data_IF_203787592326
#
_entry.id   IF_203787592326
#
_cell.length_a   1.000
_cell.length_b   1.000
_cell.length_c   1.000
_cell.angle_alpha   90.00
_cell.angle_beta   90.00
_cell.angle_gamma   90.00
#
_symmetry.space_group_name_H-M   'P 1'
#
loop_
_entity.id
_entity.type
_entity.pdbx_description
1 polymer ?
#
# COMPACT_ATOMS: atom_id res chain seq x y z
N UNK A 1 24.63 2.66 28.79
CA UNK A 1 25.23 3.83 28.55
C UNK A 1 23.94 4.62 28.57
N UNK A 2 23.68 5.61 29.63
CA UNK A 2 22.74 6.73 29.39
C UNK A 2 22.81 7.46 28.18
N UNK A 3 23.75 7.91 27.82
CA UNK A 3 24.51 9.01 27.14
C UNK A 3 23.94 8.01 25.63
N UNK A 4 23.83 6.94 25.26
CA UNK A 4 22.79 6.21 24.14
C UNK A 4 21.94 6.32 24.07
N UNK A 5 21.62 6.19 25.28
CA UNK A 5 19.62 6.19 25.39
C UNK A 5 19.14 8.05 25.16
N UNK A 6 20.01 8.97 25.69
CA UNK A 6 19.80 10.56 25.23
C UNK A 6 19.80 10.83 23.89
N UNK A 7 20.84 10.48 23.03
CA UNK A 7 21.55 10.64 21.95
C UNK A 7 20.37 9.62 20.97
N UNK A 8 20.14 8.62 21.57
CA UNK A 8 18.84 7.76 20.67
C UNK A 8 17.64 8.60 20.80
N UNK A 9 17.00 8.99 21.73
CA UNK A 9 16.08 9.91 21.82
C UNK A 9 15.70 11.29 20.86
N UNK A 10 17.21 11.82 21.19
CA UNK A 10 17.18 13.02 20.53
C UNK A 10 17.25 12.54 19.21
N UNK A 11 17.39 11.51 18.15
CA UNK A 11 17.70 11.30 17.07
C UNK A 11 16.30 10.55 16.89
N UNK A 12 15.00 9.97 17.75
CA UNK A 12 13.85 10.12 17.53
C UNK A 12 12.90 10.76 16.65
N UNK A 13 11.76 10.54 16.15
CA UNK A 13 10.77 11.06 15.82
C UNK A 13 10.23 12.43 16.83
N UNK A 14 10.32 13.51 16.48
CA UNK A 14 10.01 14.34 17.76
C UNK A 14 8.73 14.66 17.74
N UNK A 15 8.30 13.77 18.36
CA UNK A 15 7.14 13.38 19.71
C UNK A 15 6.52 14.37 20.74
N UNK A 16 4.88 14.29 21.28
CA UNK A 16 4.88 15.06 22.30
C UNK A 16 5.25 14.63 23.61
N UNK A 17 5.59 13.31 23.49
CA UNK A 17 6.36 12.69 24.76
C UNK A 17 7.71 13.18 25.44
N UNK A 18 8.53 14.22 23.82
CA UNK A 18 9.80 14.40 24.20
C UNK A 18 9.33 16.06 24.82
N UNK A 19 8.83 17.10 24.35
CA UNK A 19 7.80 17.89 25.03
C UNK A 19 7.96 18.22 26.10
N UNK A 20 6.96 16.96 26.71
CA UNK A 20 6.13 16.74 28.00
C UNK A 20 7.55 16.74 29.09
N UNK A 21 8.18 15.87 28.61
CA UNK A 21 9.64 15.09 29.49
C UNK A 21 10.57 15.69 29.04
N UNK A 22 11.03 16.82 28.37
CA UNK A 22 12.07 17.48 28.46
C UNK A 22 12.70 17.78 29.60
N UNK A 23 12.43 17.76 30.63
CA UNK A 23 13.13 17.77 32.02
C UNK A 23 14.09 16.76 32.43
N UNK A 24 14.05 15.47 32.42
CA UNK A 24 13.85 14.36 32.17
C UNK A 24 15.21 13.80 31.78
N UNK A 25 15.39 14.68 30.40
CA UNK A 25 16.83 14.73 29.48
C UNK A 25 17.54 15.59 29.86
N UNK A 26 17.15 16.62 30.26
CA UNK A 26 18.06 18.02 31.05
C UNK A 26 18.77 17.05 32.13
N UNK A 27 17.64 16.56 33.11
CA UNK A 27 18.22 16.02 34.66
C UNK A 27 19.07 14.58 34.05
N UNK A 28 18.83 14.16 32.87
CA UNK A 28 19.78 12.80 32.89
C UNK A 28 21.18 13.06 32.06
N UNK A 29 21.25 14.34 31.18
CA UNK A 29 22.40 15.52 30.82
C UNK A 29 23.09 15.55 32.09
N UNK A 30 22.75 16.17 33.23
CA UNK A 30 23.33 16.25 34.57
C UNK A 30 24.08 15.46 35.08
N UNK A 31 23.50 14.41 34.95
CA UNK A 31 23.55 13.09 35.90
C UNK A 31 24.37 11.85 34.94
N UNK A 32 25.35 12.67 33.55
CA UNK A 32 26.51 11.62 32.60
C UNK A 32 27.40 11.95 32.93
N UNK A 33 28.30 10.23 33.15
CA UNK A 33 29.81 10.52 33.74
C UNK A 33 29.89 10.74 32.88
N UNK A 34 30.32 9.90 31.01
CA UNK A 34 30.79 9.76 30.31
C UNK A 34 30.99 11.08 29.62
N UNK A 35 30.27 12.24 29.46
CA UNK A 35 30.08 13.37 28.25
C UNK A 35 31.45 14.22 29.30
N UNK A 36 32.43 15.12 28.46
CA UNK A 36 32.74 16.39 29.41
C UNK A 36 31.62 17.50 29.46
N UNK A 37 32.15 18.55 30.07
CA UNK A 37 30.89 19.59 30.76
C UNK A 37 30.33 20.83 29.52
N UNK A 38 31.63 20.59 27.95
CA UNK A 38 31.68 20.89 26.67
C UNK A 38 30.63 20.52 26.37
N UNK A 39 30.40 19.11 25.86
CA UNK A 39 29.75 18.13 25.30
C UNK A 39 28.28 18.13 26.16
N UNK A 40 28.19 17.65 27.11
CA UNK A 40 26.97 17.99 27.93
C UNK A 40 26.08 19.46 27.71
N UNK A 41 27.04 20.30 27.76
CA UNK A 41 26.71 21.70 27.58
C UNK A 41 25.85 21.70 25.93
N UNK A 42 26.50 21.27 25.08
CA UNK A 42 26.28 21.29 23.79
C UNK A 42 25.13 20.64 23.48
N UNK A 43 25.00 19.66 24.47
CA UNK A 43 23.52 19.04 23.71
C UNK A 43 22.18 19.63 24.58
N UNK A 44 22.94 20.54 25.98
CA UNK A 44 22.13 21.02 26.78
C UNK A 44 21.15 21.95 25.85
N UNK A 45 22.35 22.97 25.27
CA UNK A 45 21.37 23.73 24.02
C UNK A 45 20.86 23.37 22.83
N UNK A 46 21.48 22.10 22.16
CA UNK A 46 20.73 21.45 21.76
C UNK A 46 19.28 21.19 21.98
N UNK A 47 19.22 20.25 22.91
CA UNK A 47 17.57 20.10 23.42
C UNK A 47 16.82 21.57 23.42
N UNK A 48 17.62 22.53 24.37
CA UNK A 48 17.23 23.89 24.39
C UNK A 48 16.25 24.27 23.29
N UNK A 49 16.92 24.26 22.10
CA UNK A 49 16.75 25.06 21.10
C UNK A 49 15.50 24.30 20.33
N UNK A 50 15.99 22.80 20.48
CA UNK A 50 14.79 21.93 19.85
C UNK A 50 13.42 22.24 20.18
N UNK A 51 13.45 21.61 21.78
CA UNK A 51 11.97 22.20 22.63
C UNK A 51 11.56 23.22 22.40
N UNK A 52 12.31 24.65 22.40
CA UNK A 52 12.00 26.11 21.94
C UNK A 52 10.79 26.29 20.79
N UNK A 53 11.01 25.67 19.93
CA UNK A 53 10.41 25.81 18.39
C UNK A 53 9.15 25.02 18.82
N UNK A 54 8.18 25.44 17.25
CA UNK A 54 6.80 25.00 17.51
C UNK A 54 7.58 23.28 16.97
N UNK A 55 6.34 22.64 17.41
CA UNK A 55 6.79 21.16 17.00
C UNK A 55 6.33 20.36 15.58
N UNK A 56 5.60 21.09 15.21
CA UNK A 56 5.02 20.79 13.42
C UNK A 56 6.56 21.24 12.70
N UNK A 57 6.39 22.71 13.31
CA UNK A 57 7.62 23.08 12.48
C UNK A 57 8.79 21.95 12.53
N UNK A 58 9.27 21.85 13.85
CA UNK A 58 10.20 20.90 13.76
C UNK A 58 9.85 19.49 13.50
N UNK A 59 9.06 18.70 13.55
CA UNK A 59 8.23 17.64 12.94
C UNK A 59 8.66 17.72 10.81
N UNK A 60 8.22 18.71 10.80
CA UNK A 60 8.75 18.86 9.44
C UNK A 60 10.41 19.00 8.71
N UNK A 61 10.71 19.99 9.07
CA UNK A 61 12.52 20.22 9.78
C UNK A 61 12.87 18.49 9.36
N UNK A 62 12.69 18.01 10.31
CA UNK A 62 13.30 16.51 10.90
C UNK A 62 12.57 15.70 9.37
N UNK A 63 11.68 15.41 9.22
CA UNK A 63 11.24 14.46 7.70
C UNK A 63 11.91 15.21 6.27
N UNK A 64 12.01 16.42 6.27
CA UNK A 64 12.90 16.85 5.14
C UNK A 64 14.11 16.60 5.70
N UNK A 65 14.88 16.65 6.79
CA UNK A 65 16.88 16.12 6.48
C UNK A 65 16.41 14.26 6.71
N UNK A 66 15.96 13.64 7.43
CA UNK A 66 16.27 12.55 7.79
C UNK A 66 15.22 11.16 6.37
N UNK A 67 13.71 12.43 6.22
CA UNK A 67 13.10 10.61 5.44
C UNK A 67 12.89 10.95 3.87
N UNK A 68 13.32 12.33 3.77
CA UNK A 68 13.18 12.54 2.04
C UNK A 68 14.13 11.64 1.22
N UNK A 69 15.54 11.59 1.56
CA UNK A 69 16.68 11.37 0.84
C UNK A 69 17.44 10.44 1.35
N UNK A 70 18.21 9.87 0.54
CA UNK A 70 18.95 8.43 0.67
C UNK A 70 20.41 8.94 2.25
N UNK A 71 20.60 9.99 1.32
CA UNK A 71 22.55 10.26 1.93
C UNK A 71 22.20 10.62 3.98
N UNK A 72 21.01 10.98 4.14
CA UNK A 72 20.88 11.17 5.18
C UNK A 72 20.23 10.75 6.47
N UNK A 73 19.61 9.43 5.78
CA UNK A 73 18.84 8.27 6.12
C UNK A 73 19.43 7.41 7.56
N UNK A 74 18.44 7.72 8.59
CA UNK A 74 18.87 6.73 9.41
C UNK A 74 18.75 5.54 9.93
N UNK A 75 19.12 4.58 8.70
CA UNK A 75 18.94 3.26 8.11
C UNK A 75 20.24 2.92 7.85
N UNK A 76 21.51 2.40 8.92
CA UNK A 76 23.04 1.93 9.08
C UNK A 76 22.85 1.12 7.60
N UNK A 77 21.94 -0.09 6.99
CA UNK A 77 22.47 -0.48 6.20
C UNK A 77 22.09 0.22 4.80
N UNK A 78 21.20 1.15 4.84
CA UNK A 78 21.20 2.01 3.59
C UNK A 78 22.42 2.62 3.23
N UNK A 79 23.50 3.02 4.41
CA UNK A 79 24.95 3.43 4.11
C UNK A 79 26.27 2.47 3.57
N UNK A 80 25.63 1.12 3.40
CA UNK A 80 26.32 0.31 3.13
C UNK A 80 26.36 -1.08 2.36
N UNK A 81 24.67 -0.99 1.84
CA UNK A 81 24.35 -2.11 0.86
C UNK A 81 23.26 -1.28 0.23
N UNK A 82 22.91 -0.62 0.61
CA UNK A 82 21.64 -0.11 -0.82
C UNK A 82 20.15 -0.49 -0.45
N UNK A 83 20.10 -0.94 -2.16
CA UNK A 83 18.81 -1.38 -2.20
C UNK A 83 19.26 -3.23 -2.48
N UNK A 84 20.99 -3.46 -2.22
CA UNK A 84 20.75 -4.94 -2.28
C UNK A 84 20.54 -6.23 -1.52
N UNK A 85 20.46 -7.35 -2.41
CA UNK A 85 19.83 -8.58 -1.80
C UNK A 85 20.21 -8.82 0.15
N UNK A 86 21.58 -8.22 -0.49
CA UNK A 86 22.77 -8.29 0.78
C UNK A 86 22.10 -7.75 2.55
N UNK A 87 21.54 -6.47 2.09
CA UNK A 87 20.75 -5.99 3.31
C UNK A 87 19.75 -7.03 4.04
N UNK A 88 18.85 -7.79 3.25
CA UNK A 88 17.97 -8.50 3.66
C UNK A 88 18.56 -9.45 4.22
N UNK A 89 19.93 -9.89 4.35
CA UNK A 89 20.68 -11.20 5.14
C UNK A 89 20.97 -9.92 6.20
N UNK A 90 21.85 -8.83 5.86
CA UNK A 90 22.40 -8.39 7.26
C UNK A 90 21.27 -7.86 8.37
N UNK A 91 19.79 -7.61 8.09
CA UNK A 91 18.89 -7.00 9.01
C UNK A 91 18.32 -8.70 9.92
N UNK A 92 18.37 -9.78 8.86
CA UNK A 92 17.94 -10.99 9.47
C UNK A 92 18.78 -10.92 10.88
N UNK A 93 20.33 -11.15 10.35
CA UNK A 93 21.54 -11.31 11.37
C UNK A 93 21.13 -10.05 12.72
N UNK A 94 20.99 -8.93 12.03
CA UNK A 94 20.91 -8.13 13.21
C UNK A 94 19.59 -8.56 14.28
N UNK A 95 18.64 -8.61 13.88
CA UNK A 95 17.27 -9.04 14.51
C UNK A 95 17.64 -10.74 15.42
N UNK A 96 18.30 -11.28 15.00
CA UNK A 96 18.49 -12.35 15.65
C UNK A 96 19.97 -12.05 16.87
N UNK A 97 20.70 -10.92 16.41
CA UNK A 97 21.33 -9.98 17.93
C UNK A 97 20.29 -9.59 18.85
N UNK A 98 19.38 -9.06 18.23
CA UNK A 98 18.73 -8.50 19.39
C UNK A 98 17.76 -9.77 20.36
N UNK A 99 17.27 -10.45 19.88
CA UNK A 99 16.51 -11.47 20.57
C UNK A 99 17.21 -12.52 21.34
N UNK A 100 18.76 -12.66 21.12
CA UNK A 100 19.31 -12.97 21.80
C UNK A 100 19.95 -12.07 23.16
N UNK A 101 19.55 -10.82 23.24
CA UNK A 101 19.61 -10.09 24.03
C UNK A 101 18.04 -9.76 25.05
N UNK A 102 17.59 -10.66 24.68
CA UNK A 102 15.85 -10.30 24.70
C UNK A 102 15.44 -8.75 24.71
N UNK A 103 15.35 -8.35 23.69
CA UNK A 103 15.46 -7.40 23.05
C UNK A 103 14.12 -8.13 21.56
N UNK A 104 12.83 -7.53 22.09
CA UNK A 104 11.85 -7.71 20.93
C UNK A 104 10.93 -6.63 20.04
N UNK A 105 11.55 -6.67 19.19
CA UNK A 105 11.26 -5.51 18.02
C UNK A 105 9.90 -5.41 18.07
N UNK A 106 8.94 -4.44 17.79
CA UNK A 106 7.97 -4.32 17.28
C UNK A 106 7.66 -4.06 15.80
N UNK A 107 6.99 -4.53 15.55
CA UNK A 107 7.01 -4.75 13.95
C UNK A 107 6.72 -3.77 12.70
N UNK A 108 6.81 -2.24 13.95
CA UNK A 108 6.38 -1.26 12.82
C UNK A 108 8.15 -0.21 12.23
N UNK A 109 9.56 -1.02 13.11
CA UNK A 109 10.38 -0.58 13.34
C UNK A 109 11.64 -1.66 12.48
N UNK A 110 12.27 -0.40 11.59
CA UNK A 110 13.39 -1.82 11.10
C UNK A 110 14.49 -1.86 11.87
N UNK A 111 14.88 -2.89 11.87
CA UNK A 111 15.99 -3.12 12.63
C UNK A 111 17.77 -2.72 12.59
N UNK A 112 17.63 -2.07 11.54
CA UNK A 112 19.01 -1.21 11.35
C UNK A 112 18.39 0.72 11.42
N UNK A 113 17.62 0.81 12.50
CA UNK A 113 17.33 2.52 12.73
C UNK A 113 18.19 2.44 13.18
N UNK A 114 18.73 3.65 13.31
CA UNK A 114 20.54 4.28 14.30
C UNK A 114 19.72 4.17 15.66
N UNK A 115 18.60 5.05 16.13
CA UNK A 115 18.01 5.47 17.08
C UNK A 115 17.75 3.99 18.12
N UNK A 116 17.22 3.08 17.53
CA UNK A 116 16.73 1.91 17.95
C UNK A 116 18.14 0.92 18.32
N UNK A 117 19.10 1.02 16.99
CA UNK A 117 20.58 0.43 17.38
C UNK A 117 21.21 0.77 18.40
N UNK A 118 20.98 2.51 18.93
CA UNK A 118 21.78 2.70 20.41
C UNK A 118 21.26 2.92 21.43
N UNK A 119 19.81 2.33 21.49
CA UNK A 119 19.11 1.44 22.65
C UNK A 119 19.50 0.47 22.97
N UNK A 120 19.50 -0.65 22.11
CA UNK A 120 20.18 -2.05 22.10
C UNK A 120 21.57 -1.87 22.45
N UNK A 121 22.89 -0.64 22.23
CA UNK A 121 23.64 -0.73 22.32
C UNK A 121 23.55 -0.19 24.15
N UNK A 122 23.00 0.82 24.37
CA UNK A 122 22.49 1.12 25.80
C UNK A 122 22.44 -0.02 26.91
N UNK A 123 21.88 -1.43 26.39
CA UNK A 123 21.69 -2.33 27.21
C UNK A 123 22.71 -3.49 27.39
N UNK A 124 23.72 -3.38 26.56
CA UNK A 124 25.23 -4.50 26.50
C UNK A 124 26.10 -3.61 27.15
N UNK A 125 27.25 -4.78 27.90
CA UNK A 125 27.73 -3.81 28.94
C UNK A 125 29.02 -2.85 28.28
N UNK A 126 29.57 -2.27 29.29
CA UNK A 126 30.03 -0.86 28.30
C UNK A 126 31.29 -1.51 27.06
N UNK A 127 31.69 -2.20 27.37
CA UNK A 127 33.21 -2.75 26.51
C UNK A 127 32.07 -2.88 25.07
N UNK A 128 31.34 -3.90 25.37
CA UNK A 128 30.25 -4.29 24.14
C UNK A 128 30.00 -3.23 23.28
N UNK A 129 29.10 -2.48 23.65
CA UNK A 129 28.55 -1.27 23.83
C UNK A 129 28.99 -0.25 22.71
N UNK A 130 30.14 0.05 23.22
CA UNK A 130 31.65 0.51 22.22
C UNK A 130 32.30 0.07 21.41
N UNK A 131 32.42 -1.23 21.33
CA UNK A 131 32.77 -1.97 20.43
C UNK A 131 31.58 -1.81 19.06
N UNK A 132 30.04 -2.28 19.41
CA UNK A 132 28.90 -1.96 18.50
C UNK A 132 29.18 -0.44 18.23
N UNK A 133 29.66 0.84 18.90
CA UNK A 133 29.80 2.15 18.34
C UNK A 133 30.67 2.29 17.79
N UNK A 134 32.10 1.43 17.37
CA UNK A 134 33.37 1.57 16.61
C UNK A 134 32.96 0.94 15.59
N UNK A 135 32.07 -0.12 15.67
CA UNK A 135 31.68 -1.02 14.09
C UNK A 135 31.12 0.10 13.01
N UNK A 136 30.21 1.05 13.59
CA UNK A 136 29.01 2.06 12.85
C UNK A 136 30.00 3.15 12.61
N UNK A 137 31.78 3.26 13.52
CA UNK A 137 31.85 4.80 13.01
C UNK A 137 31.75 5.59 11.90
N UNK A 138 32.41 4.55 11.18
CA UNK A 138 32.17 5.14 9.82
C UNK A 138 31.18 5.57 9.14
N UNK A 139 30.13 5.16 9.51
CA UNK A 139 28.53 5.09 8.76
C UNK A 139 28.03 6.62 9.81
N UNK A 140 28.43 6.69 10.91
CA UNK A 140 28.33 7.52 11.78
C UNK A 140 29.42 8.95 11.37
N UNK A 141 30.67 8.86 10.72
CA UNK A 141 31.11 10.08 10.34
C UNK A 141 30.64 10.72 8.70
N UNK A 142 30.45 9.76 7.64
CA UNK A 142 29.61 9.99 6.70
C UNK A 142 28.32 10.94 7.32
N UNK A 143 27.29 10.05 7.83
CA UNK A 143 26.74 10.77 8.07
C UNK A 143 26.65 12.25 8.78
N UNK A 144 27.46 12.58 9.96
CA UNK A 144 28.03 13.87 10.76
C UNK A 144 28.45 14.66 9.66
N UNK A 145 29.62 14.58 8.62
CA UNK A 145 29.86 15.52 7.64
C UNK A 145 28.59 15.73 6.70
N UNK A 146 27.82 14.70 6.20
CA UNK A 146 26.76 15.23 5.29
C UNK A 146 25.98 16.34 6.30
N UNK A 147 25.90 16.10 7.62
CA UNK A 147 24.94 17.15 8.03
C UNK A 147 25.27 18.64 8.41
N UNK A 148 26.75 18.29 8.59
CA UNK A 148 27.37 20.20 8.64
C UNK A 148 26.98 20.46 7.16
N UNK A 149 27.87 19.60 6.47
CA UNK A 149 27.62 20.17 4.65
C UNK A 149 25.80 20.57 4.62
N UNK A 150 25.21 20.15 5.19
CA UNK A 150 23.55 20.86 5.16
C UNK A 150 23.64 21.48 6.38
N UNK A 151 24.22 22.43 7.10
CA UNK A 151 24.34 23.32 8.27
C UNK A 151 23.45 22.61 9.22
N UNK A 152 23.40 21.48 9.61
CA UNK A 152 22.46 21.35 10.65
C UNK A 152 23.08 20.31 11.51
N UNK A 153 22.08 21.64 12.63
CA UNK A 153 22.20 20.60 14.07
C UNK A 153 22.58 19.06 14.47
N UNK A 154 21.98 18.73 13.61
CA UNK A 154 21.86 17.38 14.32
C UNK A 154 23.36 16.73 14.43
N UNK A 155 23.79 17.55 13.54
CA UNK A 155 25.73 16.97 13.03
C UNK A 155 26.09 16.96 14.68
N UNK A 156 25.92 17.70 15.91
CA UNK A 156 26.13 17.85 17.45
C UNK A 156 26.22 16.24 18.27
N UNK A 157 24.99 15.46 17.56
CA UNK A 157 24.77 14.35 17.57
C UNK A 157 25.58 13.71 17.35
N UNK A 158 25.85 13.57 15.98
CA UNK A 158 26.72 12.82 15.74
C UNK A 158 28.64 12.45 16.33
N UNK A 159 28.86 13.97 16.45
CA UNK A 159 30.16 14.28 16.59
C UNK A 159 30.29 13.04 18.38
N UNK A 160 29.19 13.47 18.98
CA UNK A 160 29.26 13.25 20.28
C UNK A 160 29.39 11.49 19.97
N UNK A 161 28.44 11.21 19.60
CA UNK A 161 28.75 9.31 19.13
C UNK A 161 30.02 8.70 18.99
N UNK A 162 30.86 9.83 17.82
CA UNK A 162 32.51 9.60 17.63
C UNK A 162 33.21 9.38 18.85
N UNK A 163 33.01 10.63 19.54
CA UNK A 163 33.39 10.60 20.49
C UNK A 163 33.77 9.40 21.54
N UNK A 164 32.77 9.34 21.74
CA UNK A 164 31.73 8.15 22.73
C UNK A 164 32.77 6.86 22.17
N UNK A 165 32.80 6.36 20.92
CA UNK A 165 33.34 5.53 19.96
C UNK A 165 34.98 5.14 20.25
N UNK A 166 35.33 6.52 20.53
CA UNK A 166 37.10 6.55 20.82
C UNK A 166 37.78 6.03 19.30
N UNK A 167 36.90 6.56 18.30
CA UNK A 167 37.56 5.76 16.89
C UNK A 167 38.39 7.28 16.16
N UNK A 168 39.42 7.42 15.80
CA UNK A 168 39.93 8.14 14.91
C UNK A 168 39.80 8.07 13.34
N UNK A 169 38.72 9.29 13.09
CA UNK A 169 38.03 8.57 11.39
C UNK A 169 39.12 9.86 10.56
N UNK A 170 39.86 9.69 9.84
CA UNK A 170 40.25 10.83 8.65
C UNK A 170 39.25 11.82 8.41
N UNK A 171 38.67 12.70 8.66
CA UNK A 171 37.71 14.03 8.38
C UNK A 171 38.14 14.36 6.63
N UNK A 172 39.37 14.31 6.55
CA UNK A 172 39.43 14.64 5.13
C UNK A 172 39.25 14.02 3.83
N UNK A 173 39.59 12.54 4.58
CA UNK A 173 38.70 11.14 3.50
C UNK A 173 37.17 11.59 3.32
N UNK A 174 37.07 11.63 4.36
CA UNK A 174 35.44 11.93 4.63
C UNK A 174 34.80 12.65 3.60
N UNK A 175 35.15 13.90 4.27
CA UNK A 175 35.10 15.26 3.09
C UNK A 175 35.46 14.98 1.48
N UNK A 176 36.66 14.34 1.15
CA UNK A 176 36.31 14.54 -0.12
C UNK A 176 35.58 13.08 -0.73
N UNK A 177 34.97 12.48 -0.41
CA UNK A 177 34.09 11.58 -0.40
C UNK A 177 32.71 12.21 -0.69
N UNK A 178 32.48 13.39 -0.13
CA UNK A 178 31.21 14.01 -0.13
C UNK A 178 30.74 15.20 -1.13
N UNK A 179 32.46 15.42 -1.59
CA UNK A 179 32.62 17.14 -1.97
C UNK A 179 31.50 16.79 -3.40
N UNK A 180 31.63 15.48 -4.17
CA UNK A 180 30.69 15.53 -5.34
C UNK A 180 29.15 14.91 -5.37
N UNK A 181 29.07 14.61 -4.18
CA UNK A 181 28.08 14.28 -4.00
C UNK A 181 26.27 14.78 -4.15
N UNK A 182 26.11 14.54 -5.30
CA UNK A 182 24.51 15.43 -5.68
C UNK A 182 23.64 15.42 -4.54
N UNK A 183 22.93 16.75 -4.23
CA UNK A 183 21.31 16.42 -3.42
C UNK A 183 20.94 15.77 -3.68
N UNK A 184 20.35 14.81 -3.13
CA UNK A 184 19.26 13.54 -3.25
C UNK A 184 17.77 13.83 -2.63
N UNK A 185 17.88 14.85 -1.69
CA UNK A 185 16.28 15.41 -1.22
C UNK A 185 15.44 16.11 -2.26
N UNK A 186 16.28 16.95 -3.07
CA UNK A 186 15.52 17.89 -4.27
C UNK A 186 14.27 17.74 -4.78
N UNK A 187 13.39 17.92 -5.45
CA UNK A 187 12.44 18.07 -5.87
C UNK A 187 12.42 16.99 -7.47
N UNK A 188 13.20 17.85 -7.93
CA UNK A 188 14.15 17.41 -9.19
C UNK A 188 14.47 15.81 -9.10
N UNK A 189 15.28 15.39 -7.49
CA UNK A 189 16.43 14.45 -7.26
C UNK A 189 15.17 13.19 -7.25
N UNK A 190 13.85 13.77 -6.78
CA UNK A 190 13.09 12.75 -6.37
C UNK A 190 12.22 12.32 -8.04
N UNK A 191 11.58 13.50 -8.03
CA UNK A 191 11.29 13.26 -9.66
C UNK A 191 12.37 12.33 -10.57
N UNK A 192 13.77 12.40 -10.69
CA UNK A 192 13.66 12.02 -11.66
C UNK A 192 14.07 9.86 -10.82
N UNK A 193 14.29 9.87 -9.67
CA UNK A 193 14.05 9.14 -8.84
C UNK A 193 12.99 7.87 -9.39
N UNK A 194 12.14 8.53 -9.18
CA UNK A 194 10.40 8.07 -9.38
C UNK A 194 10.28 7.77 -11.01
N UNK A 195 10.79 8.54 -11.89
CA UNK A 195 10.78 8.73 -13.54
C UNK A 195 11.78 6.76 -14.27
N UNK A 196 12.99 7.18 -13.50
CA UNK A 196 13.73 5.72 -14.16
C UNK A 196 13.23 4.01 -13.36
N UNK A 197 12.21 4.20 -12.48
CA UNK A 197 12.22 2.59 -11.37
C UNK A 197 11.57 1.95 -12.60
N UNK A 198 11.51 1.48 -13.78
CA UNK A 198 10.67 0.04 -14.65
C UNK A 198 11.40 -0.67 -13.96
N UNK A 199 10.30 -1.31 -13.10
CA UNK A 199 10.72 -2.72 -12.30
C UNK A 199 10.42 -3.98 -13.36
N UNK A 200 11.90 -4.38 -13.22
CA UNK A 200 12.42 -5.62 -13.95
C UNK A 200 11.20 -7.26 -13.40
N UNK A 201 10.66 -7.60 -13.87
CA UNK A 201 10.21 -8.83 -13.08
C UNK A 201 10.39 -9.76 -14.08
N UNK A 202 12.33 -9.88 -13.70
CA UNK A 202 12.58 -11.35 -13.97
C UNK A 202 13.62 -11.61 -13.17
N UNK A 203 13.25 -12.57 -12.21
CA UNK A 203 14.19 -13.12 -11.55
C UNK A 203 14.57 -14.49 -12.05
N UNK A 204 15.71 -15.15 -12.03
CA UNK A 204 16.38 -15.96 -13.01
C UNK A 204 15.97 -17.17 -11.63
N UNK A 205 14.90 -18.42 -12.50
CA UNK A 205 14.09 -18.99 -11.33
C UNK A 205 15.41 -20.22 -10.40
N UNK A 206 15.51 -19.51 -9.11
CA UNK A 206 16.79 -20.32 -8.36
C UNK A 206 15.55 -21.08 -7.46
N UNK A 207 15.92 -22.80 -7.86
CA UNK A 207 14.94 -23.50 -7.33
C UNK A 207 15.49 -23.49 -5.75
N UNK A 208 14.73 -23.58 -4.69
CA UNK A 208 14.84 -23.87 -3.32
C UNK A 208 14.23 -25.17 -2.85
N UNK A 209 14.85 -26.19 -2.44
CA UNK A 209 14.18 -27.36 -2.59
C UNK A 209 13.62 -26.83 -0.58
N UNK A 210 12.14 -27.06 -0.59
CA UNK A 210 11.66 -27.40 1.02
C UNK A 210 12.71 -28.70 1.87
N UNK A 211 13.65 -28.56 2.33
CA UNK A 211 14.15 -29.16 3.51
C UNK A 211 14.10 -28.92 5.09
N UNK A 212 13.21 -30.19 5.12
CA UNK A 212 13.55 -30.74 6.65
C UNK A 212 13.15 -29.73 7.95
N UNK A 213 11.88 -29.42 7.93
CA UNK A 213 11.68 -29.22 9.45
C UNK A 213 11.61 -30.80 10.31
N UNK A 214 13.25 -31.54 11.07
CA UNK A 214 13.03 -32.30 12.28
C UNK A 214 12.74 -31.43 13.15
N UNK A 215 11.47 -31.88 13.85
CA UNK A 215 11.23 -32.00 15.38
C UNK A 215 12.03 -32.19 16.33
N UNK A 216 12.15 -31.28 17.37
CA UNK A 216 12.26 -31.80 19.10
C UNK A 216 10.84 -31.55 19.59
N UNK A 217 10.21 -32.36 19.85
CA UNK A 217 9.32 -33.02 21.09
C UNK A 217 9.94 -32.43 22.73
N UNK A 218 9.50 -31.55 22.94
CA UNK A 218 9.90 -30.57 24.22
C UNK A 218 8.51 -29.78 24.73
N UNK A 219 7.88 -30.96 25.43
CA UNK A 219 6.44 -30.34 25.32
C UNK A 219 6.69 -29.17 26.31
N UNK A 220 6.33 -28.26 26.61
CA UNK A 220 6.07 -27.08 27.53
C UNK A 220 5.21 -26.16 27.70
N UNK A 221 4.84 -26.39 28.71
CA UNK A 221 3.09 -26.21 29.26
C UNK A 221 2.80 -24.33 29.14
N UNK A 222 3.25 -23.30 27.82
CA UNK A 222 3.07 -22.53 27.53
C UNK A 222 2.28 -22.26 26.46
N UNK A 223 1.54 -23.29 25.73
CA UNK A 223 0.74 -23.52 24.57
C UNK A 223 -0.74 -22.97 24.38
N UNK A 224 -1.34 -22.41 25.33
CA UNK A 224 -2.57 -21.11 25.24
C UNK A 224 -2.52 -20.02 24.92
N UNK A 225 -1.37 -19.23 24.64
CA UNK A 225 -0.86 -17.72 24.42
C UNK A 225 -0.49 -17.21 22.60
N UNK A 226 0.04 -18.62 22.36
CA UNK A 226 0.39 -18.31 21.21
C UNK A 226 -0.50 -18.87 20.03
N UNK A 227 -1.55 -19.80 20.32
CA UNK A 227 -3.03 -19.62 19.42
C UNK A 227 -3.83 -18.19 19.34
N UNK A 228 -3.96 -17.66 20.32
CA UNK A 228 -4.25 -16.82 20.94
C UNK A 228 -3.56 -15.67 19.91
N UNK A 229 -2.65 -15.70 19.59
CA UNK A 229 -1.92 -14.24 19.08
C UNK A 229 -2.02 -14.44 17.75
N UNK A 230 -2.02 -15.89 16.97
CA UNK A 230 -2.20 -16.60 16.00
C UNK A 230 -3.70 -15.33 15.39
N UNK A 231 -4.27 -15.91 16.26
CA UNK A 231 -5.78 -15.56 15.85
C UNK A 231 -5.81 -13.78 15.68
N UNK A 232 -5.41 -13.36 16.49
CA UNK A 232 -5.35 -11.58 16.02
C UNK A 232 -4.50 -10.86 15.26
N UNK A 233 -3.73 -11.45 14.44
CA UNK A 233 -2.48 -11.12 13.63
C UNK A 233 -3.28 -11.03 12.31
N UNK A 234 -4.15 -12.44 11.74
CA UNK A 234 -4.55 -13.00 10.98
C UNK A 234 -6.57 -11.63 11.10
N UNK A 235 -6.41 -11.52 12.27
CA UNK A 235 -7.68 -10.87 12.35
C UNK A 235 -7.12 -9.40 12.10
N UNK A 236 -6.29 -8.59 12.19
CA UNK A 236 -5.91 -7.46 11.72
C UNK A 236 -5.49 -7.31 10.44
N UNK A 237 -4.62 -8.26 9.67
CA UNK A 237 -4.73 -8.20 8.40
C UNK A 237 -5.96 -8.39 7.39
N UNK A 238 -7.08 -9.31 7.54
CA UNK A 238 -8.19 -9.00 7.06
C UNK A 238 -8.78 -7.78 7.48
N UNK A 239 -8.83 -7.24 8.94
CA UNK A 239 -9.10 -6.39 8.69
C UNK A 239 -8.44 -5.22 7.74
N UNK A 240 -7.66 -5.03 7.83
CA UNK A 240 -7.19 -3.86 6.93
C UNK A 240 -7.23 -4.14 5.53
N UNK A 241 -7.66 -5.55 5.22
CA UNK A 241 -7.15 -5.86 3.36
C UNK A 241 -8.88 -5.21 3.68
N UNK A 242 -10.00 -5.65 4.62
CA UNK A 242 -11.00 -4.98 4.44
C UNK A 242 -11.71 -3.51 3.90
N UNK A 243 -10.71 -2.43 4.91
CA UNK A 243 -10.75 -1.51 4.33
C UNK A 243 -10.07 -1.16 3.09
N UNK A 244 -9.44 -1.52 2.86
CA UNK A 244 -8.80 -1.37 1.85
C UNK A 244 -9.32 -1.35 0.73
N UNK A 245 -9.40 -2.47 0.33
CA UNK A 245 -10.97 -2.80 -0.65
C UNK A 245 -12.17 -2.58 -0.56
N UNK A 246 -12.99 -2.03 0.54
CA UNK A 246 -14.13 -1.31 0.64
C UNK A 246 -14.34 -0.23 1.45
N UNK A 247 -13.14 0.36 1.46
CA UNK A 247 -13.62 1.55 2.17
C UNK A 247 -12.39 2.54 1.11
N UNK A 248 -10.97 2.04 0.63
CA UNK A 248 -10.43 2.92 -0.08
C UNK A 248 -10.39 2.62 -1.24
N UNK A 249 -10.37 1.67 -1.96
CA UNK A 249 -10.17 1.20 -3.41
C UNK A 249 -11.35 1.38 -4.09
N UNK A 250 -12.47 1.69 -3.73
CA UNK A 250 -13.69 2.52 -4.45
C UNK A 250 -13.48 3.89 -5.18
N UNK A 251 -12.51 4.08 -4.53
CA UNK A 251 -12.72 5.84 -4.78
C UNK A 251 -11.11 6.39 -5.48
N UNK A 252 -10.58 4.79 -5.18
CA UNK A 252 -9.08 5.37 -6.48
C UNK A 252 -9.59 4.26 -7.63
N UNK A 253 -10.88 3.45 -7.88
CA UNK A 253 -11.33 3.11 -8.93
C UNK A 253 -12.24 4.28 -9.46
N UNK A 254 -13.14 5.13 -9.38
CA UNK A 254 -13.88 5.92 -8.83
C UNK A 254 -13.24 7.23 -9.50
N UNK A 255 -12.24 7.30 -8.95
CA UNK A 255 -11.38 8.48 -9.78
C UNK A 255 -10.86 8.48 -10.93
N UNK A 256 -9.76 7.33 -11.24
CA UNK A 256 -9.49 6.57 -12.11
C UNK A 256 -10.19 6.76 -13.17
N UNK A 257 -11.77 5.93 -12.63
CA UNK A 257 -12.58 5.94 -13.77
C UNK A 257 -12.80 7.22 -14.48
N UNK A 258 -13.66 8.52 -13.43
CA UNK A 258 -13.91 9.94 -14.31
C UNK A 258 -12.96 10.25 -15.11
N UNK A 259 -11.49 10.51 -13.89
CA UNK A 259 -10.24 11.79 -14.38
C UNK A 259 -9.69 10.96 -15.72
N UNK A 260 -9.48 9.45 -15.78
CA UNK A 260 -9.07 8.92 -17.24
C UNK A 260 -10.38 8.76 -18.34
N UNK A 261 -11.24 8.58 -18.07
CA UNK A 261 -12.26 9.04 -19.23
C UNK A 261 -12.55 10.37 -19.53
N UNK A 262 -12.29 11.34 -19.06
CA UNK A 262 -12.15 12.75 -19.15
C UNK A 262 -10.92 12.70 -19.92
N UNK A 263 -9.78 12.75 -19.72
CA UNK A 263 -8.79 12.49 -20.34
C UNK A 263 -8.64 11.85 -21.73
N UNK A 264 -9.06 10.69 -21.43
CA UNK A 264 -9.26 9.92 -23.07
C UNK A 264 -9.97 10.58 -23.90
N UNK A 265 -11.07 11.21 -23.38
CA UNK A 265 -12.26 12.14 -23.80
C UNK A 265 -11.59 13.35 -25.03
N UNK A 266 -11.19 14.14 -23.92
CA UNK A 266 -9.84 15.33 -24.62
C UNK A 266 -8.90 14.69 -25.27
N UNK A 267 -7.97 13.99 -25.26
CA UNK A 267 -6.24 13.82 -25.74
C UNK A 267 -6.83 12.68 -26.30
N UNK A 268 -7.87 11.45 -26.56
CA UNK A 268 -7.44 10.54 -27.04
C UNK A 268 -8.55 10.19 -27.97
N UNK A 269 -9.48 11.25 -28.65
CA UNK A 269 -10.44 11.02 -29.32
C UNK A 269 -10.74 9.61 -30.57
N UNK A 270 -9.58 9.68 -31.36
CA UNK A 270 -9.09 8.72 -32.31
C UNK A 270 -9.46 6.77 -31.58
N UNK A 271 -9.36 6.96 -30.71
CA UNK A 271 -9.26 5.73 -29.96
C UNK A 271 -10.12 5.54 -29.22
N UNK A 272 -11.44 6.29 -29.29
CA UNK A 272 -12.88 5.95 -28.92
C UNK A 272 -13.45 5.93 -29.88
N UNK A 273 -13.36 4.21 -30.00
CA UNK A 273 -14.53 3.61 -30.84
C UNK A 273 -15.01 2.34 -30.44
N UNK A 274 -16.18 2.06 -30.87
CA UNK A 274 -16.47 0.17 -30.68
C UNK A 274 -15.67 -0.85 -31.03
N UNK A 275 -14.51 -0.64 -31.35
CA UNK A 275 -13.64 -1.68 -32.06
C UNK A 275 -14.27 -2.90 -32.76
N UNK A 276 -15.53 -2.25 -33.40
CA UNK A 276 -16.24 -3.58 -34.06
C UNK A 276 -15.42 -4.65 -35.03
N UNK A 277 -15.59 -5.72 -35.01
CA UNK A 277 -14.93 -7.27 -35.15
C UNK A 277 -16.04 -8.03 -36.30
N UNK A 278 -17.08 -7.15 -36.09
CA UNK A 278 -17.82 -8.23 -37.10
C UNK A 278 -17.68 -7.99 -38.43
N UNK A 279 -16.98 -7.26 -38.98
CA UNK A 279 -16.79 -7.50 -40.60
C UNK A 279 -15.76 -8.89 -40.94
N UNK A 280 -14.89 -9.17 -39.73
CA UNK A 280 -13.98 -9.89 -40.03
C UNK A 280 -14.17 -11.38 -40.04
N UNK A 281 -15.69 -11.47 -39.02
CA UNK A 281 -16.10 -12.70 -38.75
C UNK A 281 -17.30 -13.00 -38.45
N UNK A 282 -18.00 -12.59 -38.93
CA UNK A 282 -19.75 -12.27 -38.83
C UNK A 282 -20.49 -13.78 -38.07
N UNK A 283 -19.87 -14.82 -38.34
CA UNK A 283 -20.21 -16.31 -38.14
C UNK A 283 -20.41 -16.15 -36.14
N UNK A 284 -21.89 -16.62 -35.67
CA UNK A 284 -22.47 -16.24 -34.40
C UNK A 284 -22.63 -14.90 -33.87
N UNK A 285 -21.87 -13.64 -34.35
CA UNK A 285 -22.12 -12.63 -33.95
C UNK A 285 -23.53 -11.69 -33.63
N UNK A 286 -24.30 -12.25 -34.40
CA UNK A 286 -25.55 -11.56 -33.83
C UNK A 286 -26.33 -12.07 -32.54
N UNK A 287 -26.18 -13.26 -32.72
CA UNK A 287 -26.87 -13.95 -31.82
C UNK A 287 -26.36 -13.95 -30.29
N UNK A 288 -24.44 -13.85 -30.05
CA UNK A 288 -23.75 -13.91 -29.13
C UNK A 288 -23.33 -12.10 -28.67
N UNK A 289 -23.89 -11.47 -29.59
CA UNK A 289 -23.98 -9.77 -29.17
C UNK A 289 -24.85 -9.61 -28.98
N UNK A 290 -26.02 -10.04 -28.90
CA UNK A 290 -27.42 -9.54 -28.50
C UNK A 290 -27.40 -10.08 -27.52
N UNK A 291 -26.89 -11.39 -26.94
CA UNK A 291 -27.76 -12.25 -25.83
C UNK A 291 -26.71 -11.51 -24.94
N UNK A 292 -25.61 -11.14 -24.83
CA UNK A 292 -24.72 -10.16 -24.61
C UNK A 292 -25.01 -8.97 -23.94
N UNK A 293 -24.99 -8.12 -25.04
CA UNK A 293 -25.75 -6.71 -24.57
C UNK A 293 -27.49 -6.38 -24.13
N UNK A 294 -28.28 -7.19 -24.59
CA UNK A 294 -29.31 -7.24 -23.70
C UNK A 294 -29.35 -7.76 -22.01
N UNK A 295 -28.60 -8.99 -21.82
CA UNK A 295 -28.15 -9.27 -20.75
C UNK A 295 -27.80 -8.12 -20.16
N UNK A 296 -26.49 -7.82 -20.10
CA UNK A 296 -25.36 -6.79 -19.16
C UNK A 296 -26.06 -5.21 -19.14
N UNK A 297 -26.96 -5.00 -20.15
CA UNK A 297 -27.94 -3.90 -19.74
C UNK A 297 -28.98 -4.26 -18.96
N UNK A 298 -29.59 -5.11 -18.97
CA UNK A 298 -30.44 -5.54 -17.75
C UNK A 298 -29.81 -5.60 -16.12
N UNK A 299 -28.65 -6.68 -16.47
CA UNK A 299 -28.10 -6.50 -15.30
C UNK A 299 -27.58 -5.03 -14.72
N UNK A 300 -27.24 -4.29 -15.95
CA UNK A 300 -27.18 -2.88 -15.35
C UNK A 300 -28.15 -2.33 -14.93
N UNK A 301 -29.10 -2.15 -15.72
CA UNK A 301 -30.65 -1.80 -14.87
C UNK A 301 -30.78 -2.11 -13.50
N UNK A 302 -30.73 -3.10 -13.18
CA UNK A 302 -31.28 -3.61 -11.66
C UNK A 302 -29.92 -3.62 -11.22
N UNK A 303 -28.65 -3.65 -10.84
CA UNK A 303 -27.95 -2.76 -10.24
C UNK A 303 -28.10 -1.43 -9.88
N UNK A 304 -28.12 -0.88 -10.63
CA UNK A 304 -28.48 0.94 -10.80
C UNK A 304 -29.47 1.05 -9.99
N UNK A 305 -30.56 0.20 -10.05
CA UNK A 305 -32.06 0.57 -9.18
C UNK A 305 -31.99 -0.15 -8.21
N UNK A 306 -31.41 -1.11 -7.52
CA UNK A 306 -31.50 -1.95 -7.11
C UNK A 306 -30.50 -1.37 -5.74
N UNK A 307 -29.05 -0.98 -5.70
CA UNK A 307 -28.30 -0.69 -4.89
C UNK A 307 -28.69 1.12 -4.96
N UNK A 308 -28.80 1.88 -5.93
CA UNK A 308 -28.41 3.79 -5.88
C UNK A 308 -29.48 4.10 -5.20
N UNK A 309 -30.92 3.11 -5.69
CA UNK A 309 -32.54 3.59 -5.15
C UNK A 309 -32.14 3.82 -3.43
N UNK A 310 -32.72 5.06 -2.72
CA UNK A 310 -32.78 5.19 -1.25
C UNK A 310 -33.93 4.16 -1.12
N UNK A 311 -33.95 3.65 0.28
CA UNK A 311 -34.63 3.35 1.13
C UNK A 311 -36.64 3.69 0.96
N UNK A 312 -36.61 4.56 0.98
CA UNK A 312 -37.76 5.66 1.39
C UNK A 312 -38.09 5.73 0.20
N UNK A 313 -37.86 5.56 -1.25
CA UNK A 313 -38.40 6.31 -2.29
C UNK A 313 -39.14 4.66 -2.72
N UNK A 314 -38.70 3.43 -1.92
CA UNK A 314 -39.45 2.56 -2.95
C UNK A 314 -40.44 1.59 -1.51
N UNK A 315 -39.82 1.84 -0.02
CA UNK A 315 -40.46 0.85 0.86
C UNK A 315 -42.44 0.86 1.19
N UNK A 316 -42.57 1.23 0.35
CA UNK A 316 -44.15 1.62 0.39
C UNK A 316 -44.47 0.66 -0.83
N UNK A 317 -44.14 0.46 -2.05
CA UNK A 317 -43.94 -0.24 -2.86
C UNK A 317 -43.23 -1.58 -3.55
N UNK A 318 -42.42 -1.75 -2.97
CA UNK A 318 -41.29 -2.51 -3.36
C UNK A 318 -40.01 -2.65 -1.97
N UNK A 319 -40.82 -3.44 -1.04
CA UNK A 319 -40.20 -3.98 -0.06
C UNK A 319 -38.60 -4.82 -0.33
N UNK A 320 -37.33 -4.56 0.55
CA UNK A 320 -36.37 -5.28 0.04
C UNK A 320 -36.29 -6.65 -0.21
N UNK A 321 -37.25 -7.53 0.28
CA UNK A 321 -37.31 -9.05 0.12
C UNK A 321 -38.09 -9.21 -2.03
N UNK A 322 -38.98 -8.37 -1.92
CA UNK A 322 -39.77 -8.38 -3.55
C UNK A 322 -38.45 -8.01 -4.25
N UNK A 323 -37.83 -6.75 -3.70
CA UNK A 323 -36.38 -6.36 -4.74
C UNK A 323 -35.26 -7.74 -5.05
N UNK A 324 -35.37 -8.13 -3.95
CA UNK A 324 -34.13 -9.27 -3.70
C UNK A 324 -34.75 -10.48 -4.91
N UNK A 325 -35.83 -10.79 -4.64
CA UNK A 325 -36.60 -12.02 -5.51
C UNK A 325 -36.79 -11.47 -7.15
N UNK A 326 -37.00 -10.03 -7.47
CA UNK A 326 -36.31 -9.16 -8.75
C UNK A 326 -35.13 -10.03 -8.93
N UNK A 327 -34.20 -9.09 -8.09
CA UNK A 327 -33.18 -9.08 -8.28
C UNK A 327 -32.59 -10.44 -9.00
N UNK A 328 -32.74 -11.46 -8.13
CA UNK A 328 -32.23 -13.41 -8.36
C UNK A 328 -32.85 -13.78 -9.77
N UNK A 329 -34.23 -13.52 -10.33
CA UNK A 329 -35.11 -14.18 -10.88
C UNK A 329 -35.05 -13.19 -12.33
N UNK A 330 -35.39 -11.49 -12.73
CA UNK A 330 -34.34 -11.23 -13.46
C UNK A 330 -33.46 -11.00 -14.01
N UNK A 331 -32.83 -10.14 -12.48
CA UNK A 331 -31.37 -10.14 -13.05
C UNK A 331 -30.67 -11.71 -12.93
N UNK A 332 -30.69 -12.76 -12.29
CA UNK A 332 -30.36 -14.35 -13.06
C UNK A 332 -30.75 -14.68 -14.26
N UNK A 333 -31.99 -14.55 -14.94
CA UNK A 333 -32.23 -14.31 -16.15
C UNK A 333 -31.17 -13.43 -17.24
N UNK A 334 -31.11 -12.49 -16.91
CA UNK A 334 -30.16 -11.67 -17.43
C UNK A 334 -28.86 -11.71 -17.50
N UNK A 335 -28.08 -12.34 -16.34
CA UNK A 335 -27.30 -12.93 -16.04
C UNK A 335 -26.80 -14.27 -17.09
N UNK A 336 -27.77 -15.33 -16.88
CA UNK A 336 -27.24 -16.23 -18.01
C UNK A 336 -27.25 -16.00 -18.98
N UNK A 337 -27.97 -14.96 -19.89
CA UNK A 337 -27.76 -14.06 -21.25
C UNK A 337 -26.50 -13.43 -21.77
N UNK A 338 -26.21 -13.29 -20.35
CA UNK A 338 -24.84 -12.48 -20.44
C UNK A 338 -23.56 -13.08 -20.90
N UNK A 339 -23.77 -14.14 -19.49
CA UNK A 339 -22.77 -15.25 -19.68
C UNK A 339 -22.70 -16.08 -20.37
N UNK A 340 -23.75 -16.82 -21.52
CA UNK A 340 -23.87 -17.42 -22.56
C UNK A 340 -23.30 -16.27 -24.09
N UNK A 341 -23.51 -15.16 -23.94
CA UNK A 341 -23.45 -14.39 -25.14
C UNK A 341 -21.92 -14.29 -24.70
N UNK A 342 -21.50 -13.80 -23.44
CA UNK A 342 -19.93 -13.19 -23.56
C UNK A 342 -18.93 -14.65 -23.77
N UNK A 343 -19.55 -15.50 -23.17
CA UNK A 343 -18.20 -17.12 -23.27
C UNK A 343 -17.83 -17.30 -25.25
N UNK A 344 -19.29 -17.24 -25.64
CA UNK A 344 -19.63 -17.19 -27.43
C UNK A 344 -18.77 -16.33 -27.76
N UNK A 345 -18.74 -14.92 -27.27
CA UNK A 345 -18.24 -14.06 -28.11
C UNK A 345 -16.36 -14.20 -27.77
N UNK A 346 -15.80 -14.54 -26.37
CA UNK A 346 -14.56 -15.18 -25.98
C UNK A 346 -14.16 -16.07 -26.83
N UNK A 347 -14.79 -17.00 -26.88
CA UNK A 347 -15.08 -18.60 -27.23
C UNK A 347 -14.66 -17.78 -28.89
N UNK A 348 -14.96 -16.77 -29.75
CA UNK A 348 -14.72 -16.21 -30.87
C UNK A 348 -13.61 -15.31 -30.95
N UNK A 349 -13.78 -14.51 -30.29
CA UNK A 349 -11.91 -13.74 -30.12
C UNK A 349 -11.30 -14.42 -29.59
N UNK A 350 -10.81 -15.85 -28.84
CA UNK A 350 -9.42 -16.85 -28.72
C UNK A 350 -9.77 -17.71 -30.13
N UNK A 351 -10.48 -17.90 -30.47
CA UNK A 351 -9.98 -19.17 -31.51
C UNK A 351 -10.47 -19.03 -33.08
N UNK A 352 -11.62 -17.79 -33.62
CA UNK A 352 -11.48 -17.46 -34.78
C UNK A 352 -9.85 -16.73 -35.40
N UNK A 353 -9.18 -17.53 -36.26
CA UNK A 353 -8.40 -16.70 -36.76
C UNK A 353 -7.80 -14.95 -36.96
N UNK A 354 -9.45 -15.06 -37.82
CA UNK A 354 -9.14 -13.24 -38.30
C UNK A 354 -9.65 -12.85 -36.96
N UNK A 355 -10.26 -13.14 -35.66
CA UNK A 355 -10.50 -11.98 -34.79
C UNK A 355 -9.31 -12.13 -34.07
N UNK A 356 -8.51 -13.27 -33.92
CA UNK A 356 -7.30 -13.50 -32.73
C UNK A 356 -6.48 -12.64 -33.49
N UNK A 357 -6.37 -12.84 -34.85
CA UNK A 357 -4.73 -11.94 -35.12
C UNK A 357 -5.14 -10.66 -35.65
N UNK A 358 -6.31 -9.38 -35.10
CA UNK A 358 -6.42 -8.06 -34.84
C UNK A 358 -6.60 -7.92 -33.54
N UNK A 359 -7.34 -8.63 -32.70
CA UNK A 359 -7.58 -8.46 -31.01
C UNK A 359 -6.18 -7.88 -30.46
N UNK A 360 -6.51 -6.70 -29.68
CA UNK A 360 -5.37 -6.94 -28.43
C UNK A 360 -5.26 -7.79 -27.25
N UNK A 361 -4.62 -7.18 -26.71
CA UNK A 361 -4.13 -8.08 -25.18
C UNK A 361 -5.58 -7.54 -24.49
N UNK A 362 -5.90 -6.13 -24.38
CA UNK A 362 -6.77 -5.58 -23.75
C UNK A 362 -8.47 -6.03 -24.26
N UNK A 363 -8.51 -6.19 -25.28
CA UNK A 363 -9.67 -7.11 -25.38
C UNK A 363 -10.32 -8.36 -24.93
N UNK A 364 -9.14 -9.17 -24.84
CA UNK A 364 -9.35 -10.53 -24.16
C UNK A 364 -9.14 -10.19 -22.76
N UNK A 365 -8.72 -9.65 -22.10
CA UNK A 365 -8.33 -8.96 -20.75
C UNK A 365 -10.35 -8.65 -20.23
N UNK A 366 -10.66 -7.36 -20.52
CA UNK A 366 -11.78 -7.06 -20.28
C UNK A 366 -13.12 -7.99 -20.86
N UNK A 367 -13.32 -8.54 -21.52
CA UNK A 367 -13.76 -9.75 -22.14
C UNK A 367 -13.99 -10.56 -21.43
N UNK A 368 -13.08 -11.05 -20.77
CA UNK A 368 -12.04 -12.40 -19.67
C UNK A 368 -12.69 -11.85 -17.91
N UNK A 369 -12.53 -10.73 -18.00
CA UNK A 369 -12.86 -10.02 -16.55
C UNK A 369 -14.67 -10.06 -16.76
N UNK A 370 -15.25 -9.73 -17.58
CA UNK A 370 -16.51 -9.67 -17.50
C UNK A 370 -17.33 -11.00 -17.39
N UNK A 371 -16.73 -11.72 -18.17
CA UNK A 371 -17.53 -12.95 -18.29
C UNK A 371 -17.36 -13.86 -16.53
N UNK A 372 -15.98 -13.70 -16.12
CA UNK A 372 -15.78 -14.06 -14.66
C UNK A 372 -16.64 -13.17 -13.51
N UNK A 373 -16.43 -11.99 -13.78
CA UNK A 373 -17.51 -11.22 -13.36
C UNK A 373 -19.06 -11.59 -13.30
N UNK A 374 -19.91 -12.16 -14.65
CA UNK A 374 -20.77 -12.66 -14.13
C UNK A 374 -21.10 -14.04 -13.99
N UNK A 375 -20.17 -14.51 -13.96
CA UNK A 375 -20.09 -16.22 -13.68
C UNK A 375 -20.35 -15.98 -12.17
N UNK A 376 -19.48 -14.90 -11.27
CA UNK A 376 -19.26 -14.88 -9.81
C UNK A 376 -20.76 -14.12 -9.37
N UNK A 377 -21.28 -13.00 -10.58
CA UNK A 377 -22.89 -12.45 -10.21
C UNK A 377 -23.90 -14.09 -9.75
N UNK A 378 -24.07 -14.67 -11.24
CA UNK A 378 -25.20 -15.90 -10.83
C UNK A 378 -24.39 -16.26 -9.67
N UNK A 379 -23.02 -16.68 -9.46
CA UNK A 379 -22.61 -17.35 -7.94
C UNK A 379 -23.46 -17.18 -6.95
N UNK A 380 -23.34 -15.99 -6.68
CA UNK A 380 -24.07 -15.32 -5.70
C UNK A 380 -25.43 -15.31 -5.35
N UNK A 381 -26.42 -15.72 -6.26
CA UNK A 381 -28.06 -16.05 -6.27
C UNK A 381 -28.22 -17.41 -5.10
N UNK A 382 -27.75 -18.21 -5.17
CA UNK A 382 -27.92 -19.97 -4.14
C UNK A 382 -27.25 -19.20 -2.91
N UNK A 383 -26.58 -17.81 -2.62
CA UNK A 383 -26.20 -17.61 -1.20
C UNK A 383 -27.21 -16.71 -0.85
N UNK A 384 -27.72 -15.98 -1.77
CA UNK A 384 -28.95 -15.03 -1.73
C UNK A 384 -29.98 -15.63 -0.98
N UNK A 385 -30.36 -16.35 -1.88
CA UNK A 385 -31.48 -17.53 -1.65
C UNK A 385 -31.85 -18.16 0.18
N UNK A 386 -30.29 -17.97 0.43
CA UNK A 386 -30.44 -18.77 2.17
C UNK A 386 -31.10 -17.76 2.79
N UNK A 387 -31.13 -16.32 2.40
CA UNK A 387 -31.55 -15.08 3.23
C UNK A 387 -32.47 -14.46 2.49
N UNK A 388 -34.04 -15.09 2.19
CA UNK A 388 -34.55 -14.53 1.48
C UNK A 388 -35.63 -13.13 2.01
N UNK A 389 -35.60 -12.81 3.19
CA UNK A 389 -35.55 -11.90 4.21
C UNK A 389 -34.59 -10.71 3.70
N UNK A 390 -33.86 -10.87 2.63
CA UNK A 390 -32.71 -9.31 2.09
C UNK A 390 -32.25 -9.02 3.16
N UNK A 391 -31.61 -9.41 3.97
CA UNK A 391 -30.64 -9.17 5.20
C UNK A 391 -29.04 -8.58 4.38
N UNK A 392 -28.84 -9.91 3.26
CA UNK A 392 -27.70 -9.89 2.75
C UNK A 392 -27.87 -8.54 1.63
N UNK A 393 -28.79 -8.51 1.15
CA UNK A 393 -29.13 -6.84 -0.05
C UNK A 393 -28.93 -5.96 1.03
N UNK A 394 -29.60 -5.72 2.01
CA UNK A 394 -29.77 -4.59 2.92
C UNK A 394 -27.94 -4.39 2.93
N UNK A 395 -27.09 -5.61 2.96
CA UNK A 395 -25.62 -4.56 3.27
C UNK A 395 -25.27 -4.09 2.36
N UNK A 396 -25.37 -4.74 1.34
CA UNK A 396 -24.66 -4.86 -0.17
C UNK A 396 -25.54 -3.05 -0.45
N UNK A 397 -26.53 -3.01 -0.17
CA UNK A 397 -26.83 -1.22 -0.52
C UNK A 397 -26.79 -0.85 0.20
N UNK A 398 -26.44 -1.34 1.67
CA UNK A 398 -25.66 -0.10 2.87
C UNK A 398 -24.34 0.22 2.38
N UNK A 399 -23.51 -0.39 1.92
CA UNK A 399 -21.99 -0.26 1.44
C UNK A 399 -22.16 0.67 0.17
N UNK A 400 -22.84 0.43 -0.84
CA UNK A 400 -23.04 1.39 -2.19
C UNK A 400 -23.45 2.34 -1.66
N UNK A 401 -24.92 3.09 -0.94
CA UNK A 401 -24.61 3.70 -0.84
C UNK A 401 -24.40 4.66 -0.34
N UNK A 402 -23.43 4.19 0.85
CA UNK A 402 -22.05 5.01 1.57
C UNK A 402 -21.56 5.46 0.78
N UNK A 403 -21.04 4.26 0.16
CA UNK A 403 -19.71 4.97 -0.70
C UNK A 403 -19.87 5.74 -1.85
N UNK A 404 -21.10 6.16 -2.54
CA UNK A 404 -21.55 7.22 -3.70
C UNK A 404 -22.11 8.20 -2.68
N UNK A 405 -22.40 8.12 -1.14
CA UNK A 405 -22.55 9.57 -0.59
C UNK A 405 -21.52 10.07 0.17
N UNK A 406 -20.39 9.29 0.11
CA UNK A 406 -18.98 9.89 0.42
C UNK A 406 -18.71 9.50 1.94
N UNK A 407 -20.14 8.76 2.89
CA UNK A 407 -19.77 8.20 4.23
C UNK A 407 -18.67 7.24 4.60
N UNK A 408 -17.76 7.51 5.75
CA UNK A 408 -16.83 6.70 6.08
C UNK A 408 -17.41 5.50 6.36
N UNK A 409 -16.76 4.37 7.01
CA UNK A 409 -16.97 3.15 7.78
C UNK A 409 -17.93 2.44 6.45
N UNK A 410 -17.80 2.61 5.43
CA UNK A 410 -18.72 1.52 4.36
C UNK A 410 -18.67 0.28 4.74
N UNK A 411 -17.48 -0.06 4.46
CA UNK A 411 -16.60 -1.70 4.90
C UNK A 411 -18.03 -2.28 6.30
N UNK A 412 -18.10 -1.64 6.99
CA UNK A 412 -18.86 -2.18 8.37
C UNK A 412 -20.26 -2.65 8.24
N UNK A 413 -20.75 -2.57 6.76
CA UNK A 413 -22.14 -2.89 6.66
C UNK A 413 -22.17 -3.64 5.90
N UNK A 414 -20.52 -4.89 5.51
CA UNK A 414 -20.30 -5.82 4.81
C UNK A 414 -19.72 -6.92 5.83
N UNK A 415 -19.94 -6.49 6.67
CA UNK A 415 -20.03 -7.37 7.99
C UNK A 415 -21.09 -8.53 8.10
N UNK A 416 -20.10 -9.92 8.27
CA UNK A 416 -20.74 -11.09 8.53
C UNK A 416 -21.37 -11.55 6.89
N UNK A 417 -21.33 -10.70 5.54
CA UNK A 417 -21.67 -11.13 4.53
C UNK A 417 -20.18 -12.08 4.00
N UNK A 418 -21.13 -12.99 3.46
CA UNK A 418 -20.71 -14.36 2.25
C UNK A 418 -19.43 -14.00 1.11
N UNK A 419 -18.91 -14.24 1.12
CA UNK A 419 -17.36 -13.94 0.84
C UNK A 419 -17.54 -14.22 -0.74
N UNK A 420 -18.65 -14.88 -1.47
CA UNK A 420 -18.77 -14.53 -3.02
C UNK A 420 -18.93 -12.66 -3.14
N UNK A 421 -19.75 -12.43 -2.41
CA UNK A 421 -20.02 -10.93 -2.75
C UNK A 421 -18.90 -9.79 -2.85
N UNK A 422 -17.98 -10.42 -1.52
CA UNK A 422 -17.01 -9.23 -1.73
C UNK A 422 -15.77 -9.39 -3.02
N UNK A 423 -15.68 -10.78 -3.28
CA UNK A 423 -14.87 -10.83 -4.77
C UNK A 423 -15.83 -10.26 -5.50
N UNK A 424 -17.12 -10.36 -5.86
CA UNK A 424 -18.06 -9.96 -6.99
C UNK A 424 -17.49 -7.97 -6.42
N UNK A 425 -18.09 -7.49 -6.07
CA UNK A 425 -17.58 -6.03 -5.38
C UNK A 425 -16.69 -5.82 -5.77
N UNK A 426 -15.33 -6.70 -5.37
CA UNK A 426 -13.69 -6.29 -5.58
C UNK A 426 -13.47 -6.05 -7.40
N UNK A 427 -14.09 -7.28 -8.04
CA UNK A 427 -13.95 -7.66 -9.30
C UNK A 427 -14.72 -6.64 -10.30
N UNK A 428 -15.89 -6.56 -9.63
CA UNK A 428 -16.85 -5.21 -10.43
C UNK A 428 -15.98 -3.58 -9.92
N UNK A 429 -15.55 -3.11 -8.90
CA UNK A 429 -14.72 -1.86 -8.72
C UNK A 429 -13.36 -2.34 -9.74
N UNK A 430 -12.77 -3.37 -10.02
CA UNK A 430 -11.51 -3.25 -10.65
C UNK A 430 -12.09 -3.22 -12.11
N UNK A 431 -13.26 -3.31 -12.70
CA UNK A 431 -13.66 -3.13 -14.24
C UNK A 431 -14.05 -1.42 -14.14
N UNK A 432 -14.67 -0.97 -13.35
CA UNK A 432 -14.92 0.76 -13.42
C UNK A 432 -12.86 1.31 -13.72
N UNK A 433 -11.98 0.20 -12.92
CA UNK A 433 -10.52 1.43 -12.66
C UNK A 433 -9.43 0.28 -14.52
N UNK A 434 -10.40 -0.28 -14.52
CA UNK A 434 -9.65 -0.68 -15.78
C UNK A 434 -10.48 0.01 -17.39
N UNK A 435 -11.73 0.52 -17.42
CA UNK A 435 -12.94 0.92 -17.78
C UNK A 435 -12.13 2.21 -19.00
N UNK A 436 -11.49 2.95 -18.31
CA UNK A 436 -10.89 4.47 -19.53
C UNK A 436 -9.80 3.90 -20.05
N UNK A 437 -8.74 2.72 -19.64
CA UNK A 437 -7.61 2.40 -20.44
C UNK A 437 -8.25 1.10 -21.52
N UNK A 438 -9.54 0.10 -21.23
CA UNK A 438 -9.93 -0.76 -21.74
C UNK A 438 -11.18 -0.76 -22.52
N UNK A 439 -11.98 0.24 -22.27
CA UNK A 439 -13.21 0.09 -22.76
C UNK A 439 -13.46 1.12 -24.63
N UNK A 440 -14.16 0.41 -24.92
CA UNK A 440 -14.63 0.77 -26.09
C UNK A 440 -15.62 2.17 -26.06
N UNK A 441 -15.15 3.62 -26.33
CA UNK A 441 -16.27 4.07 -26.53
C UNK A 441 -17.12 4.07 -27.36
N UNK A 442 -18.21 3.76 -27.10
CA UNK A 442 -19.50 3.90 -27.60
C UNK A 442 -20.71 4.54 -26.83
N UNK A 443 -21.18 5.38 -27.24
CA UNK A 443 -22.36 6.03 -27.53
C UNK A 443 -22.91 7.95 -27.17
N UNK A 444 -22.73 8.17 -28.69
CA UNK A 444 -23.11 9.38 -28.97
C UNK A 444 -22.07 9.57 -30.30
N UNK A 445 -22.31 9.53 -31.76
CA UNK A 445 -22.09 10.32 -32.67
C UNK A 445 -23.05 8.88 -33.88
N UNK A 446 -24.21 9.24 -33.91
CA UNK A 446 -24.80 9.19 -34.91
C UNK A 446 -26.41 10.25 -35.29
N UNK A 447 -26.45 11.16 -35.09
CA UNK A 447 -27.35 12.45 -35.36
C UNK A 447 -26.62 13.90 -35.87
N UNK A 448 -27.04 13.79 -36.94
CA UNK A 448 -26.24 14.82 -37.39
C UNK A 448 -24.96 15.11 -38.58
N UNK A 449 -24.60 14.78 -40.13
CA UNK A 449 -24.44 15.11 -41.02
C UNK A 449 -25.67 15.31 -41.69
N UNK A 450 -26.12 16.11 -42.20
CA UNK A 450 -26.87 16.53 -43.04
C UNK A 450 -25.61 16.54 -44.35
N UNK A 451 -25.79 15.95 -45.74
CA UNK A 451 -24.86 16.39 -46.91
C UNK A 451 -25.22 17.34 -46.99
N UNK A 452 -24.58 18.30 -47.26
CA UNK A 452 -24.31 19.38 -48.40
C UNK A 452 -23.71 19.26 -49.39
N UNK A 453 -24.67 19.10 -50.63
CA UNK A 453 -24.75 19.56 -51.77
C UNK A 453 -25.64 19.91 -52.53
#
# INVERSE_FOLDING_TARGET
>A
MIELVIVSRLLEYPDAALWQHQQELFDALASSENLDKEDAQSLAVFLRDLTAQEMLDVQASYSELFDRGRATSLLLFEHVHGESRDRGQAMVDLMAQYEQHGLQLDSRELPDHLPLYLEYLAQLPKNDALGGLQDIAPILALLGARLQQRESRYAVLFDLLLKLANTVIDSDKVAEKIADEVRDDTPQALDAVWEEEQVKFFAEQGLWRVGDFRSPASFCRGCRSAIFEYHHRRTAIMHFLNMFFFDIYPYIAGSVFLIGSWLRYDYGQYTWRAASSQMLDRKGMNLASNLFHFGILGIFAGHFLGMLTPHWMYEAFLPIEVKQKMAMIAGGACGVMTLVGGVLLLKRRLFSPRVRATTTGADILILSLLVIQCALGLLTIPFSAQHMDGSEMMKLVGWAQSVVTFHGGASEHLEGVAFIFRLHLVLGMTLFLLFPFLAPGSHLERAGRVPDA
#
